data_IF_474354665881
#
_entry.id   IF_474354665881
#
_cell.length_a   1.000
_cell.length_b   1.000
_cell.length_c   1.000
_cell.angle_alpha   90.00
_cell.angle_beta   90.00
_cell.angle_gamma   90.00
#
_symmetry.space_group_name_H-M   'P 1'
#
loop_
_entity.id
_entity.type
_entity.pdbx_description
1 polymer ?
#
# COMPACT_ATOMS: atom_id res chain seq x y z
N UNK A 1 -45.01 -14.28 -11.61
CA UNK A 1 -43.29 -15.25 -11.72
C UNK A 1 -42.64 -13.92 -12.17
N UNK A 2 -42.36 -13.11 -11.38
CA UNK A 2 -40.84 -12.15 -11.66
C UNK A 2 -39.71 -12.99 -10.87
N UNK A 3 -38.80 -13.45 -11.09
CA UNK A 3 -37.90 -13.97 -10.47
C UNK A 3 -36.44 -12.64 -10.46
N UNK A 4 -36.25 -11.94 -9.51
CA UNK A 4 -35.72 -10.85 -8.96
C UNK A 4 -34.18 -11.63 -9.21
N UNK A 5 -33.26 -10.53 -10.00
CA UNK A 5 -31.95 -11.15 -10.08
C UNK A 5 -31.50 -10.60 -8.45
N UNK A 6 -31.16 -11.50 -8.18
CA UNK A 6 -30.22 -11.43 -6.89
C UNK A 6 -28.92 -10.71 -7.16
N UNK A 7 -29.14 -9.25 -7.18
CA UNK A 7 -27.28 -8.66 -7.45
C UNK A 7 -26.59 -9.07 -6.39
N UNK A 8 -25.78 -10.14 -6.67
CA UNK A 8 -24.55 -10.62 -6.36
C UNK A 8 -23.79 -9.25 -6.41
N UNK A 9 -23.88 -8.67 -5.27
CA UNK A 9 -22.04 -7.76 -5.28
C UNK A 9 -21.34 -7.89 -4.21
N UNK A 10 -20.70 -8.79 -3.91
CA UNK A 10 -19.34 -8.71 -3.12
C UNK A 10 -18.68 -8.74 -4.38
N UNK A 11 -17.74 -7.93 -4.70
CA UNK A 11 -16.60 -7.06 -5.67
C UNK A 11 -15.18 -7.01 -4.66
N UNK A 12 -14.50 -8.25 -4.38
CA UNK A 12 -13.41 -7.90 -4.03
C UNK A 12 -12.21 -7.92 -5.06
N UNK A 13 -11.82 -7.01 -5.66
CA UNK A 13 -10.40 -6.66 -6.42
C UNK A 13 -9.13 -6.55 -5.72
N UNK A 14 -8.52 -8.01 -5.75
CA UNK A 14 -7.40 -8.12 -5.29
C UNK A 14 -6.08 -7.78 -6.58
N UNK A 15 -5.39 -6.81 -6.36
CA UNK A 15 -4.24 -6.84 -7.25
C UNK A 15 -2.84 -7.69 -6.76
N UNK A 16 -2.30 -8.26 -7.50
CA UNK A 16 -0.98 -8.61 -6.84
C UNK A 16 0.02 -8.50 -8.06
N UNK A 17 0.78 -7.78 -8.39
CA UNK A 17 1.70 -6.97 -9.01
C UNK A 17 3.21 -8.17 -8.46
N UNK A 18 3.40 -9.09 -9.85
CA UNK A 18 4.63 -9.88 -9.48
C UNK A 18 5.58 -9.81 -10.39
N UNK A 19 6.47 -8.96 -10.79
CA UNK A 19 7.63 -8.60 -11.66
C UNK A 19 8.20 -10.02 -11.58
N UNK A 20 8.12 -10.67 -13.18
CA UNK A 20 9.04 -11.96 -13.04
C UNK A 20 9.74 -11.47 -14.18
N UNK A 21 11.81 -11.66 -14.00
CA UNK A 21 12.53 -11.27 -15.17
C UNK A 21 12.35 -12.83 -15.77
N UNK A 22 12.08 -13.16 -16.98
CA UNK A 22 12.36 -14.02 -17.86
C UNK A 22 13.70 -14.19 -18.72
N UNK A 23 14.80 -14.00 -18.25
CA UNK A 23 15.83 -14.24 -19.04
C UNK A 23 16.02 -15.26 -20.55
N UNK A 24 15.44 -14.05 -21.32
CA UNK A 24 15.84 -14.86 -22.87
C UNK A 24 16.31 -13.66 -23.75
N UNK A 25 17.33 -13.34 -24.42
CA UNK A 25 17.66 -13.07 -26.04
C UNK A 25 17.18 -11.43 -26.10
N UNK A 26 18.65 -10.65 -26.24
CA UNK A 26 18.83 -9.30 -26.39
C UNK A 26 17.49 -7.91 -27.16
N UNK A 27 16.21 -8.27 -25.90
CA UNK A 27 15.53 -7.33 -26.18
C UNK A 27 15.43 -6.89 -24.24
N UNK A 28 15.13 -5.96 -24.51
CA UNK A 28 14.37 -5.54 -22.33
C UNK A 28 12.89 -5.73 -22.45
N UNK A 29 12.80 -6.84 -22.39
CA UNK A 29 11.43 -7.42 -22.09
C UNK A 29 10.92 -7.65 -20.83
N UNK A 30 9.39 -6.61 -20.41
CA UNK A 30 9.35 -6.78 -18.93
C UNK A 30 8.27 -7.47 -18.81
N UNK A 31 7.58 -8.03 -17.74
CA UNK A 31 6.46 -8.45 -17.63
C UNK A 31 6.03 -7.94 -16.29
N UNK A 32 4.78 -7.43 -16.52
CA UNK A 32 3.91 -7.41 -15.00
C UNK A 32 2.64 -8.22 -15.33
N UNK A 33 2.78 -8.72 -13.64
CA UNK A 33 1.46 -9.19 -14.21
C UNK A 33 0.01 -8.94 -12.71
N UNK A 34 -0.60 -8.90 -13.16
CA UNK A 34 -1.99 -8.40 -12.29
C UNK A 34 -3.18 -9.63 -12.23
N UNK A 35 -3.63 -10.37 -10.71
CA UNK A 35 -3.88 -10.98 -10.71
C UNK A 35 -5.40 -10.26 -10.07
N UNK A 36 -6.56 -10.32 -10.51
CA UNK A 36 -8.01 -9.64 -10.18
C UNK A 36 -8.76 -10.94 -9.78
N UNK A 37 -9.10 -11.10 -8.34
CA UNK A 37 -10.09 -11.73 -7.99
C UNK A 37 -11.24 -11.43 -7.16
N UNK A 38 -12.15 -12.37 -7.80
CA UNK A 38 -13.55 -12.10 -7.00
C UNK A 38 -14.27 -13.05 -5.93
N UNK A 39 -14.22 -11.96 -4.63
CA UNK A 39 -14.49 -12.91 -3.57
C UNK A 39 -16.28 -13.17 -3.27
N UNK A 40 -16.27 -14.09 -2.54
CA UNK A 40 -17.75 -14.17 -2.51
C UNK A 40 -17.99 -13.61 -1.00
N UNK A 41 -18.71 -13.32 -0.07
CA UNK A 41 -19.01 -12.93 1.00
C UNK A 41 -18.05 -13.38 2.27
N UNK A 42 -17.57 -14.09 1.52
CA UNK A 42 -16.79 -14.77 3.15
C UNK A 42 -15.35 -14.83 2.41
N UNK A 43 -15.45 -14.37 2.03
CA UNK A 43 -13.96 -14.15 1.14
C UNK A 43 -12.98 -15.69 0.38
N UNK A 44 -13.74 -16.39 -0.14
CA UNK A 44 -13.53 -17.55 -1.03
C UNK A 44 -13.31 -17.00 -2.48
N UNK A 45 -12.77 -17.13 -3.19
CA UNK A 45 -12.34 -17.07 -4.65
C UNK A 45 -13.35 -17.44 -5.50
N UNK A 46 -13.91 -16.92 -6.63
CA UNK A 46 -15.29 -16.96 -7.59
C UNK A 46 -14.80 -16.94 -8.46
N UNK A 47 -13.93 -16.21 -8.85
CA UNK A 47 -13.06 -16.24 -10.26
C UNK A 47 -11.96 -15.40 -9.88
N UNK A 48 -10.99 -15.91 -10.99
CA UNK A 48 -8.96 -15.49 -10.77
C UNK A 48 -9.55 -15.07 -12.48
N UNK A 49 -8.85 -13.84 -12.45
CA UNK A 49 -8.53 -13.46 -13.75
C UNK A 49 -6.92 -13.04 -13.66
N UNK A 50 -6.31 -13.33 -14.51
CA UNK A 50 -4.65 -12.76 -14.51
C UNK A 50 -4.44 -12.14 -15.60
N UNK A 51 -3.95 -11.19 -15.78
CA UNK A 51 -3.57 -10.03 -16.88
C UNK A 51 -1.97 -9.63 -16.69
N UNK A 52 -1.66 -9.93 -17.81
CA UNK A 52 -0.55 -9.93 -18.28
C UNK A 52 0.07 -8.81 -18.96
N UNK A 53 0.71 -7.77 -18.70
CA UNK A 53 1.73 -6.59 -19.56
C UNK A 53 2.88 -6.90 -19.97
N UNK A 54 3.10 -7.23 -20.95
CA UNK A 54 4.33 -7.26 -21.52
C UNK A 54 4.64 -6.06 -22.36
N UNK A 55 5.95 -5.71 -22.07
CA UNK A 55 6.57 -4.46 -22.80
C UNK A 55 8.61 -4.63 -22.74
N UNK A 56 8.26 -3.96 -24.27
CA UNK A 56 9.13 -3.85 -24.56
C UNK A 56 10.08 -2.63 -24.97
N UNK A 57 11.24 -1.92 -25.31
CA UNK A 57 12.01 -0.97 -25.25
C UNK A 57 11.98 -0.54 -27.07
N UNK A 58 11.43 -1.81 -27.75
CA UNK A 58 10.72 -1.79 -29.39
C UNK A 58 10.17 -2.81 -29.50
N UNK A 59 9.73 -2.84 -30.56
CA UNK A 59 8.65 -3.70 -30.96
C UNK A 59 8.80 -5.40 -30.49
N UNK A 60 7.58 -6.33 -29.86
CA UNK A 60 8.03 -7.30 -29.64
C UNK A 60 8.08 -8.30 -30.19
N UNK A 61 7.71 -8.22 -31.92
CA UNK A 61 7.76 -9.18 -32.82
C UNK A 61 7.28 -10.00 -32.03
N UNK A 62 8.30 -11.53 -32.27
CA UNK A 62 7.95 -12.85 -31.91
C UNK A 62 8.74 -12.93 -30.67
N UNK A 63 7.84 -13.48 -30.18
CA UNK A 63 8.29 -14.02 -28.65
C UNK A 63 7.59 -15.26 -28.18
N UNK A 64 8.21 -16.28 -27.06
CA UNK A 64 7.57 -17.09 -26.16
C UNK A 64 7.29 -16.48 -24.92
N UNK A 65 6.13 -16.53 -23.99
CA UNK A 65 5.98 -16.61 -23.28
C UNK A 65 5.37 -17.85 -22.31
N UNK A 66 5.67 -18.11 -21.08
CA UNK A 66 4.57 -19.17 -19.99
C UNK A 66 3.64 -19.14 -19.63
N UNK A 67 2.48 -19.88 -19.72
CA UNK A 67 1.12 -19.53 -19.20
C UNK A 67 0.69 -20.65 -18.87
N UNK A 68 0.22 -20.63 -18.08
CA UNK A 68 -0.51 -22.08 -17.49
C UNK A 68 -2.59 -21.39 -17.58
N UNK A 69 -2.76 -20.31 -17.92
CA UNK A 69 -3.82 -19.83 -17.87
C UNK A 69 -4.70 -20.37 -18.73
N UNK A 70 -5.96 -20.21 -18.52
CA UNK A 70 -6.82 -20.72 -19.75
C UNK A 70 -8.21 -19.65 -20.22
N UNK A 71 -8.96 -19.77 -21.57
CA UNK A 71 -9.55 -18.40 -22.16
C UNK A 71 -8.33 -17.37 -21.94
N UNK A 72 -7.48 -17.58 -22.66
CA UNK A 72 -6.53 -16.49 -23.04
C UNK A 72 -6.96 -15.27 -24.49
N UNK A 73 -7.13 -14.21 -23.75
CA UNK A 73 -7.09 -13.17 -25.00
C UNK A 73 -6.07 -12.14 -25.01
N UNK A 74 -6.04 -11.07 -25.62
CA UNK A 74 -5.77 -10.24 -25.93
C UNK A 74 -6.43 -8.84 -26.01
N UNK A 75 -6.65 -8.36 -24.57
CA UNK A 75 -7.46 -7.42 -24.34
C UNK A 75 -7.23 -6.09 -24.82
N UNK A 76 -6.14 -5.90 -25.87
CA UNK A 76 -5.35 -4.66 -26.13
C UNK A 76 -5.63 -4.18 -27.83
N UNK A 77 -5.43 -5.77 -28.02
CA UNK A 77 -4.94 -5.96 -29.70
C UNK A 77 -6.36 -7.03 -29.91
N UNK A 78 -5.56 -7.67 -31.65
CA UNK A 78 -6.25 -8.58 -32.10
C UNK A 78 -5.67 -10.23 -31.98
N UNK A 79 -4.14 -9.50 -31.61
CA UNK A 79 -3.32 -10.90 -31.85
C UNK A 79 -3.48 -12.07 -31.25
N UNK A 80 -3.42 -13.19 -31.33
CA UNK A 80 -4.02 -14.20 -30.55
C UNK A 80 -2.72 -15.67 -30.14
N UNK A 81 -2.34 -15.74 -29.75
CA UNK A 81 -0.91 -16.72 -29.33
C UNK A 81 -1.07 -17.95 -30.22
N UNK A 82 -0.03 -18.10 -30.28
CA UNK A 82 0.17 -20.02 -30.63
C UNK A 82 0.47 -20.69 -29.80
N UNK A 83 -0.67 -21.63 -28.49
CA UNK A 83 -0.32 -22.50 -27.64
C UNK A 83 0.17 -23.69 -27.90
N UNK A 84 1.11 -23.95 -27.08
CA UNK A 84 1.71 -25.14 -27.08
C UNK A 84 2.26 -25.98 -25.85
N UNK A 85 1.26 -26.65 -24.48
CA UNK A 85 1.10 -26.63 -23.51
C UNK A 85 0.86 -25.28 -22.97
N UNK A 86 2.09 -25.21 -21.97
CA UNK A 86 2.07 -24.00 -21.29
C UNK A 86 2.90 -22.86 -22.17
N UNK A 87 3.24 -23.17 -23.16
CA UNK A 87 4.00 -22.34 -23.78
C UNK A 87 3.11 -21.22 -24.72
N UNK A 88 3.16 -19.93 -24.63
CA UNK A 88 2.57 -18.91 -25.97
C UNK A 88 3.52 -18.65 -26.50
N UNK A 89 3.44 -18.63 -27.53
CA UNK A 89 4.24 -17.82 -28.62
C UNK A 89 3.06 -16.75 -29.69
N UNK A 90 3.52 -15.77 -29.57
CA UNK A 90 3.22 -14.04 -29.47
C UNK A 90 4.13 -13.66 -30.86
N UNK A 91 3.09 -13.02 -31.93
CA UNK A 91 3.64 -12.05 -32.91
C UNK A 91 2.99 -11.01 -32.85
N UNK A 92 3.86 -10.04 -32.33
CA UNK A 92 3.45 -8.80 -31.82
C UNK A 92 4.08 -7.83 -32.79
N UNK A 93 3.33 -6.50 -33.35
CA UNK A 93 3.68 -5.63 -34.17
C UNK A 93 3.84 -3.95 -33.11
N UNK A 94 3.88 -4.34 -31.63
CA UNK A 94 3.97 -2.58 -31.03
C UNK A 94 5.07 -3.18 -29.89
N UNK A 95 5.29 -2.32 -29.04
CA UNK A 95 6.39 -2.92 -28.22
C UNK A 95 5.32 -3.16 -27.22
N UNK A 96 4.26 -3.02 -27.16
CA UNK A 96 3.30 -3.47 -25.76
C UNK A 96 2.76 -5.06 -26.51
N UNK A 97 2.36 -5.75 -25.24
CA UNK A 97 1.10 -7.06 -25.23
C UNK A 97 0.15 -6.74 -23.96
N UNK A 98 -1.37 -6.63 -23.92
CA UNK A 98 -2.15 -7.27 -23.06
C UNK A 98 -2.72 -7.99 -22.71
N UNK A 99 -2.68 -9.28 -21.93
CA UNK A 99 -3.39 -9.69 -22.39
C UNK A 99 -3.45 -10.87 -21.43
N UNK A 100 -5.27 -11.49 -21.10
CA UNK A 100 -5.49 -11.94 -19.51
C UNK A 100 -5.82 -13.28 -20.07
N UNK A 101 -6.11 -13.99 -18.74
CA UNK A 101 -6.64 -15.35 -18.67
C UNK A 101 -7.02 -16.10 -17.31
N UNK A 102 -7.62 -17.13 -17.73
CA UNK A 102 -8.14 -17.16 -15.91
C UNK A 102 -7.58 -18.65 -15.62
N UNK A 103 -7.51 -18.47 -14.28
CA UNK A 103 -6.52 -19.13 -13.04
C UNK A 103 -7.10 -20.07 -12.27
N UNK A 104 -7.16 -21.04 -11.82
CA UNK A 104 -7.06 -21.53 -10.59
C UNK A 104 -5.91 -21.83 -9.52
N UNK A 105 -4.93 -20.85 -9.74
CA UNK A 105 -3.62 -21.34 -9.16
C UNK A 105 -4.18 -20.90 -7.04
N UNK A 106 -3.79 -21.66 -6.69
CA UNK A 106 -3.87 -21.33 -5.60
C UNK A 106 -3.00 -19.65 -5.07
N UNK A 107 -4.01 -18.76 -3.93
CA UNK A 107 -3.43 -17.59 -4.07
C UNK A 107 -2.50 -17.46 -3.32
N UNK A 108 -1.34 -16.26 -2.88
CA UNK A 108 -0.16 -16.40 -2.69
C UNK A 108 -1.17 -15.88 -0.68
N UNK A 109 -2.23 -15.12 -1.10
CA UNK A 109 -3.02 -14.27 0.55
C UNK A 109 -4.70 -15.11 0.41
N UNK A 110 -4.52 -15.07 1.26
CA UNK A 110 -5.83 -15.88 1.64
C UNK A 110 -7.30 -14.86 2.82
N UNK A 111 -7.95 -14.40 2.18
CA UNK A 111 -8.82 -13.91 2.99
C UNK A 111 -10.05 -14.60 3.62
N UNK A 112 -10.29 -14.12 4.70
CA UNK A 112 -11.49 -15.11 5.40
C UNK A 112 -12.67 -13.59 5.91
N UNK A 113 -13.86 -13.65 5.78
CA UNK A 113 -14.66 -12.61 6.49
C UNK A 113 -15.49 -13.47 6.84
N UNK A 114 -15.68 -12.93 8.48
CA UNK A 114 -16.92 -13.52 9.22
C UNK A 114 -17.83 -11.88 9.65
N UNK A 115 -19.26 -12.43 10.05
CA UNK A 115 -19.89 -11.69 10.31
C UNK A 115 -20.46 -12.31 11.87
N UNK A 116 -20.87 -10.81 12.57
CA UNK A 116 -21.75 -11.20 13.35
C UNK A 116 -22.87 -10.22 13.88
N UNK A 117 -24.36 -10.63 14.28
CA UNK A 117 -25.43 -9.45 14.17
C UNK A 117 -25.96 -9.64 15.40
N UNK A 118 -26.33 -8.63 16.32
CA UNK A 118 -26.66 -8.84 18.06
C UNK A 118 -25.89 -9.41 18.34
N UNK A 119 -24.24 -9.65 18.46
CA UNK A 119 -23.55 -10.41 19.15
C UNK A 119 -23.35 -12.17 19.01
N UNK A 120 -24.54 -12.66 17.27
CA UNK A 120 -24.31 -14.01 17.28
C UNK A 120 -23.39 -14.09 16.04
N UNK A 121 -23.05 -14.87 15.61
CA UNK A 121 -22.54 -15.34 14.72
C UNK A 121 -23.52 -15.19 13.24
N UNK A 122 -23.51 -15.13 12.02
CA UNK A 122 -24.30 -15.03 11.28
C UNK A 122 -24.02 -15.48 9.83
N UNK A 123 -24.73 -15.50 9.06
CA UNK A 123 -24.60 -15.71 7.41
C UNK A 123 -25.19 -14.40 6.76
N UNK A 124 -24.75 -13.14 6.60
CA UNK A 124 -24.55 -12.32 6.51
C UNK A 124 -26.28 -11.55 5.24
N UNK A 125 -26.10 -12.89 4.26
CA UNK A 125 -27.44 -12.59 3.43
C UNK A 125 -28.57 -12.96 4.11
N UNK A 126 -28.68 -13.48 5.53
CA UNK A 126 -29.60 -14.18 6.24
C UNK A 126 -30.32 -12.68 7.09
N UNK A 127 -29.54 -11.52 6.93
CA UNK A 127 -29.72 -10.38 7.97
C UNK A 127 -29.60 -9.36 7.28
N UNK A 128 -29.74 -9.44 6.04
CA UNK A 128 -29.86 -8.29 4.89
C UNK A 128 -31.25 -7.40 4.90
N UNK A 129 -30.98 -6.04 5.40
CA UNK A 129 -32.03 -5.32 5.21
C UNK A 129 -32.26 -4.91 6.95
N UNK A 130 -32.01 -5.77 7.91
CA UNK A 130 -32.10 -5.66 9.37
C UNK A 130 -31.41 -4.74 10.13
N UNK A 131 -32.29 -4.23 10.92
CA UNK A 131 -31.36 -2.82 12.19
C UNK A 131 -30.76 -4.18 12.97
N UNK A 132 -29.47 -3.45 13.47
CA UNK A 132 -29.06 -3.90 14.32
C UNK A 132 -27.45 -3.59 14.75
N UNK A 133 -26.36 -4.35 15.58
CA UNK A 133 -25.43 -4.15 16.03
C UNK A 133 -24.70 -5.12 14.96
N UNK A 134 -23.60 -4.41 13.73
CA UNK A 134 -23.14 -5.83 13.56
C UNK A 134 -21.24 -5.71 13.73
N UNK A 135 -20.31 -6.95 13.84
CA UNK A 135 -19.19 -6.92 13.78
C UNK A 135 -19.20 -7.45 12.22
N UNK A 136 -18.19 -7.18 11.50
CA UNK A 136 -16.95 -7.71 10.62
C UNK A 136 -15.92 -7.86 10.52
N UNK A 137 -15.00 -9.23 10.90
CA UNK A 137 -13.85 -9.60 10.84
C UNK A 137 -13.08 -9.47 9.67
N UNK A 138 -11.72 -9.41 9.27
CA UNK A 138 -11.44 -9.75 8.45
C UNK A 138 -10.31 -10.39 8.94
N UNK A 139 -10.27 -11.57 8.46
CA UNK A 139 -8.64 -12.24 8.22
C UNK A 139 -7.95 -12.75 6.99
N UNK A 140 -6.62 -12.26 7.34
CA UNK A 140 -6.09 -12.30 5.66
C UNK A 140 -4.55 -13.45 6.29
N UNK A 141 -4.64 -14.59 5.53
CA UNK A 141 -3.46 -15.37 5.80
C UNK A 141 -2.62 -15.24 4.62
N UNK A 142 -1.02 -15.44 5.04
CA UNK A 142 -0.50 -15.58 4.09
C UNK A 142 0.11 -16.96 4.02
N UNK A 143 0.05 -17.15 2.02
CA UNK A 143 -0.05 -18.74 1.87
C UNK A 143 1.64 -19.23 1.35
N UNK A 144 2.39 -18.03 1.62
CA UNK A 144 3.92 -18.33 1.02
C UNK A 144 4.96 -18.06 2.07
N UNK A 145 4.94 -18.96 2.90
CA UNK A 145 5.61 -19.84 3.90
C UNK A 145 6.64 -20.38 3.96
N UNK A 146 7.80 -20.59 4.58
CA UNK A 146 8.90 -21.97 4.45
C UNK A 146 9.56 -21.77 5.87
N UNK A 147 9.37 -22.92 6.28
CA UNK A 147 10.22 -23.53 7.58
C UNK A 147 11.48 -23.29 7.59
N UNK A 148 12.40 -22.93 8.20
CA UNK A 148 14.00 -23.20 8.08
C UNK A 148 14.22 -23.23 9.49
N UNK A 149 15.94 -23.44 9.91
CA UNK A 149 16.67 -23.60 11.03
C UNK A 149 17.35 -21.77 10.87
N UNK A 150 16.94 -21.29 11.76
CA UNK A 150 18.26 -19.87 12.27
C UNK A 150 18.38 -19.63 13.32
N UNK A 151 19.59 -19.95 13.28
CA UNK A 151 20.54 -20.55 14.49
C UNK A 151 20.37 -21.49 15.72
N UNK A 152 19.94 -22.73 15.07
CA UNK A 152 19.50 -23.71 15.68
C UNK A 152 17.94 -23.88 16.21
N UNK A 153 17.14 -22.57 15.84
CA UNK A 153 15.81 -22.45 16.09
C UNK A 153 15.13 -22.60 14.61
N UNK A 154 13.87 -23.80 15.15
CA UNK A 154 13.12 -23.76 14.08
C UNK A 154 12.44 -22.75 13.53
N UNK A 155 12.09 -21.68 12.97
CA UNK A 155 11.56 -20.84 12.34
C UNK A 155 10.54 -21.15 10.91
N UNK A 156 9.05 -20.12 10.75
CA UNK A 156 8.34 -20.08 9.49
C UNK A 156 8.90 -18.67 9.38
N UNK A 157 9.48 -18.42 7.95
CA UNK A 157 9.53 -17.21 7.37
C UNK A 157 8.50 -16.84 6.49
N UNK A 158 7.86 -16.03 6.06
CA UNK A 158 6.78 -15.59 4.98
C UNK A 158 7.05 -14.51 4.06
N UNK A 159 7.03 -14.82 3.12
CA UNK A 159 7.26 -13.65 1.60
C UNK A 159 6.75 -12.93 2.64
N UNK A 160 7.21 -11.35 2.66
CA UNK A 160 6.94 -9.95 2.47
C UNK A 160 5.89 -9.93 1.69
N UNK A 161 4.21 -10.02 1.74
CA UNK A 161 3.50 -9.39 0.99
C UNK A 161 3.07 -8.21 1.43
N UNK A 162 3.02 -6.93 1.35
CA UNK A 162 1.46 -5.81 1.37
C UNK A 162 0.80 -5.98 1.02
N UNK A 163 0.17 -6.03 2.15
CA UNK A 163 -1.85 -6.27 1.66
C UNK A 163 -2.21 -5.07 2.33
N UNK A 164 -2.95 -4.12 1.61
CA UNK A 164 -4.12 -3.15 1.89
C UNK A 164 -5.77 -3.91 1.40
N UNK A 165 -6.51 -3.37 2.52
CA UNK A 165 -7.95 -3.17 2.59
C UNK A 165 -8.32 -2.08 2.98
N UNK A 166 -9.36 -2.25 2.18
CA UNK A 166 -10.78 -0.75 1.96
C UNK A 166 -11.93 -1.16 1.89
N UNK A 167 -12.74 -1.04 3.13
CA UNK A 167 -14.20 -1.08 3.28
C UNK A 167 -14.72 0.50 3.30
N UNK A 168 -15.97 0.34 2.46
CA UNK A 168 -16.84 1.53 2.19
C UNK A 168 -18.52 0.88 3.01
N UNK A 169 -18.47 1.96 3.89
CA UNK A 169 -19.71 1.73 4.51
C UNK A 169 -20.71 2.93 4.79
N UNK A 170 -22.06 2.84 3.86
CA UNK A 170 -22.87 4.29 3.46
C UNK A 170 -23.05 4.78 5.41
N UNK A 171 -22.99 6.23 5.08
CA UNK A 171 -23.61 6.81 6.75
C UNK A 171 -25.21 6.87 6.24
N UNK A 172 -25.82 6.53 5.64
CA UNK A 172 -27.14 6.29 5.67
C UNK A 172 -27.71 4.88 6.52
N UNK A 173 -26.98 4.05 6.49
CA UNK A 173 -27.01 2.72 7.00
C UNK A 173 -26.28 2.51 7.86
N UNK A 174 -25.10 2.63 8.52
CA UNK A 174 -24.21 2.23 9.11
C UNK A 174 -23.51 3.72 9.92
N UNK A 175 -23.53 3.82 11.09
CA UNK A 175 -23.18 4.31 12.53
C UNK A 175 -22.63 3.85 13.72
N UNK A 176 -21.62 4.37 14.30
CA UNK A 176 -21.00 4.18 15.78
C UNK A 176 -19.88 3.51 15.28
N UNK A 177 -19.20 3.73 13.88
CA UNK A 177 -17.82 2.75 13.58
C UNK A 177 -16.59 2.81 14.47
N UNK A 178 -16.40 1.28 14.73
CA UNK A 178 -15.12 1.16 15.59
C UNK A 178 -14.70 0.16 14.80
N UNK A 179 -13.43 0.52 14.69
CA UNK A 179 -11.86 -0.36 14.38
C UNK A 179 -11.37 -1.04 15.50
N UNK A 180 -10.56 -2.42 15.47
CA UNK A 180 -9.57 -2.97 16.28
C UNK A 180 -8.65 -2.22 15.41
N UNK A 181 -8.17 -1.80 13.93
CA UNK A 181 -6.94 -2.07 14.17
C UNK A 181 -7.46 -0.93 12.24
N UNK A 182 -6.35 -0.14 12.01
CA UNK A 182 -6.52 0.80 10.42
C UNK A 182 -6.98 2.07 11.17
N UNK A 183 -7.80 2.77 10.01
CA UNK A 183 -8.17 4.15 10.04
C UNK A 183 -9.38 4.50 9.70
N UNK A 184 -10.38 4.77 9.84
CA UNK A 184 -11.59 5.16 9.72
C UNK A 184 -11.66 6.81 9.15
N UNK A 185 -12.26 7.21 7.96
CA UNK A 185 -12.17 8.45 7.17
C UNK A 185 -13.61 8.54 6.46
N UNK A 186 -14.43 9.46 7.11
CA UNK A 186 -15.38 10.01 6.83
C UNK A 186 -15.63 11.17 5.90
N UNK A 187 -16.49 10.77 4.60
CA UNK A 187 -16.62 11.39 2.95
C UNK A 187 -17.83 12.62 3.24
N UNK A 188 -19.09 12.55 4.62
CA UNK A 188 -20.03 12.70 4.91
C UNK A 188 -20.72 11.84 4.53
N UNK A 189 -20.55 11.06 3.15
CA UNK A 189 -21.91 10.26 2.83
C UNK A 189 -21.14 8.57 3.41
N UNK A 190 -20.16 8.29 3.30
CA UNK A 190 -19.38 7.13 3.46
C UNK A 190 -17.96 7.22 4.50
N UNK A 191 -18.04 5.87 5.12
CA UNK A 191 -17.01 5.64 6.50
C UNK A 191 -16.39 4.94 5.31
N UNK A 192 -14.96 5.43 5.30
CA UNK A 192 -13.61 4.61 4.32
C UNK A 192 -13.32 3.91 5.76
N UNK A 193 -12.84 2.67 5.76
CA UNK A 193 -11.58 1.45 6.54
C UNK A 193 -11.08 1.38 5.46
N UNK A 194 -9.65 1.82 6.22
CA UNK A 194 -8.62 1.35 5.78
C UNK A 194 -7.60 0.73 6.63
N UNK A 195 -6.99 -0.51 6.21
CA UNK A 195 -5.76 -0.91 7.14
C UNK A 195 -4.92 -1.58 5.91
N UNK A 196 -3.53 -1.34 7.07
CA UNK A 196 -2.12 -1.80 5.85
C UNK A 196 -1.82 -2.72 6.99
N UNK A 197 -1.31 -4.25 6.08
CA UNK A 197 -0.46 -5.17 7.16
C UNK A 197 0.52 -5.53 5.99
N UNK A 198 1.43 -6.92 6.59
CA UNK A 198 2.46 -7.92 6.13
C UNK A 198 2.06 -8.62 6.81
N UNK A 199 0.89 -9.66 6.46
CA UNK A 199 0.73 -10.66 6.87
C UNK A 199 1.54 -11.98 7.16
N UNK A 200 2.36 -12.23 7.98
CA UNK A 200 3.23 -13.06 8.32
C UNK A 200 4.59 -12.74 8.88
N UNK A 201 4.85 -11.02 9.06
CA UNK A 201 5.75 -11.08 9.07
C UNK A 201 6.47 -10.61 10.70
N UNK A 202 5.11 -10.62 11.68
CA UNK A 202 5.74 -10.03 13.27
C UNK A 202 5.77 -12.15 13.50
N UNK A 203 5.63 -12.96 12.97
CA UNK A 203 6.06 -14.39 13.00
C UNK A 203 7.57 -14.76 12.52
N UNK A 204 7.95 -13.77 11.29
CA UNK A 204 9.12 -14.28 10.80
C UNK A 204 9.98 -14.16 11.12
N UNK A 205 10.16 -12.48 11.99
CA UNK A 205 10.80 -11.64 12.61
C UNK A 205 10.99 -12.24 14.03
N UNK A 206 9.66 -12.57 14.94
CA UNK A 206 10.00 -12.91 16.31
C UNK A 206 10.61 -12.13 17.03
N UNK A 207 9.65 -10.83 16.77
CA UNK A 207 10.26 -9.76 17.36
C UNK A 207 9.16 -9.51 18.47
N UNK A 208 8.38 -9.92 18.61
CA UNK A 208 7.00 -9.84 19.67
C UNK A 208 7.21 -8.17 19.96
N UNK A 209 6.77 -8.04 21.36
CA UNK A 209 6.04 -6.71 21.80
C UNK A 209 7.48 -5.46 21.57
N UNK A 210 8.99 -5.56 20.66
CA UNK A 210 9.54 -4.54 20.74
C UNK A 210 8.83 -4.19 19.31
N UNK A 211 7.98 -4.31 18.54
CA UNK A 211 7.58 -3.87 17.11
C UNK A 211 6.28 -3.39 17.61
N UNK A 212 4.86 -3.99 17.99
CA UNK A 212 4.38 -3.25 19.30
C UNK A 212 4.78 -1.87 19.09
N UNK A 213 5.71 -1.85 20.10
CA UNK A 213 6.50 -0.97 20.99
C UNK A 213 6.89 0.25 19.75
N UNK A 214 7.10 0.20 18.69
CA UNK A 214 8.35 0.67 17.44
C UNK A 214 6.98 1.23 16.93
N UNK A 215 5.70 0.27 16.66
CA UNK A 215 5.43 0.67 15.68
C UNK A 215 3.68 1.39 15.97
N UNK A 216 3.54 1.63 17.77
CA UNK A 216 2.84 2.50 18.56
C UNK A 216 2.72 3.82 18.13
N UNK A 217 1.57 3.92 17.23
CA UNK A 217 1.27 5.30 16.29
C UNK A 217 1.13 5.46 15.67
N UNK A 218 2.11 4.40 14.59
CA UNK A 218 1.84 4.04 13.34
C UNK A 218 0.62 3.71 12.36
N UNK A 219 0.81 3.75 11.36
CA UNK A 219 -0.26 3.37 10.60
C UNK A 219 -0.59 1.83 10.07
N UNK A 220 0.67 1.16 10.11
CA UNK A 220 0.86 -0.02 9.59
C UNK A 220 0.81 -0.94 10.69
N UNK A 221 -0.10 -2.22 10.92
CA UNK A 221 -0.41 -2.64 11.61
C UNK A 221 0.20 -4.66 11.22
N UNK A 222 0.69 -5.17 12.27
CA UNK A 222 1.50 -6.11 12.12
C UNK A 222 0.46 -7.17 12.20
N UNK A 223 -0.58 -7.18 12.69
CA UNK A 223 -1.79 -8.17 12.75
C UNK A 223 -2.68 -8.51 11.58
N UNK A 224 -2.83 -9.69 11.25
CA UNK A 224 -3.42 -10.38 9.91
C UNK A 224 -4.75 -10.12 10.23
N UNK A 225 -5.05 -9.58 10.70
CA UNK A 225 -6.92 -9.26 11.15
C UNK A 225 -7.25 -7.77 12.02
N UNK A 226 -8.19 -7.43 11.22
CA UNK A 226 -8.98 -6.56 11.76
C UNK A 226 -10.35 -6.58 11.81
N UNK A 227 -11.09 -6.09 13.21
CA UNK A 227 -12.36 -5.96 13.26
C UNK A 227 -13.26 -4.62 12.98
N UNK A 228 -14.61 -4.80 12.73
CA UNK A 228 -15.22 -3.38 12.36
C UNK A 228 -16.44 -3.54 13.37
N UNK A 229 -17.27 -2.94 13.71
CA UNK A 229 -18.36 -2.92 14.71
C UNK A 229 -18.69 -1.68 14.52
N UNK A 230 -20.19 -1.67 15.32
CA UNK A 230 -21.27 -0.61 14.70
C UNK A 230 -22.50 -1.02 14.60
N UNK A 231 -23.18 0.07 14.25
CA UNK A 231 -24.51 0.00 14.45
C UNK A 231 -25.24 0.14 12.92
N UNK A 232 -26.52 -1.02 12.59
CA UNK A 232 -27.12 -0.23 10.95
C UNK A 232 -28.40 -0.32 11.50
N UNK A 233 -29.15 0.46 10.19
CA UNK A 233 -30.42 0.37 10.38
C UNK A 233 -31.27 -0.12 9.21
N UNK A 234 -29.99 -0.71 8.02
CA UNK A 234 -30.33 -1.15 7.05
C UNK A 234 -29.25 -2.09 6.63
N UNK A 235 -29.16 -3.39 6.97
CA UNK A 235 -27.48 -3.84 7.26
C UNK A 235 -27.14 -4.00 6.05
N UNK A 236 -26.86 -4.02 5.25
CA UNK A 236 -25.62 -4.61 3.61
C UNK A 236 -24.70 -5.26 3.63
N UNK A 237 -24.49 -6.12 3.25
CA UNK A 237 -22.99 -6.88 2.98
C UNK A 237 -21.90 -5.25 2.13
N UNK A 238 -20.93 -4.98 2.86
CA UNK A 238 -20.39 -3.43 2.13
C UNK A 238 -19.22 -4.12 1.40
N UNK A 239 -18.68 -3.61 0.23
CA UNK A 239 -17.78 -3.53 -0.64
C UNK A 239 -16.31 -3.75 -0.03
N UNK A 240 -15.70 -5.07 -0.42
CA UNK A 240 -14.53 -4.71 0.79
C UNK A 240 -13.46 -5.39 -0.59
N UNK A 241 -12.60 -3.84 -0.54
CA UNK A 241 -11.12 -4.09 -1.42
C UNK A 241 -10.16 -4.70 -1.24
N UNK A 242 -9.16 -5.46 -0.99
CA UNK A 242 -7.65 -5.74 -1.17
C UNK A 242 -6.93 -5.75 -2.20
N UNK A 243 -5.68 -5.29 -2.13
CA UNK A 243 -4.73 -5.11 -2.63
C UNK A 243 -3.76 -5.46 -1.91
N UNK A 244 -2.97 -6.38 -2.65
CA UNK A 244 -1.61 -7.25 -2.32
C UNK A 244 -0.39 -7.12 -3.09
N UNK A 245 0.64 -6.45 -2.77
CA UNK A 245 1.44 -6.57 -3.71
C UNK A 245 3.29 -7.44 -3.29
N UNK A 246 3.74 -7.87 -3.77
CA UNK A 246 5.04 -8.22 -3.82
C UNK A 246 5.88 -7.27 -4.94
N UNK A 247 6.92 -6.44 -4.66
CA UNK A 247 7.91 -6.07 -5.52
C UNK A 247 8.48 -7.18 -5.49
N UNK A 248 8.94 -8.16 -6.39
CA UNK A 248 9.86 -8.87 -6.61
C UNK A 248 11.16 -7.74 -7.15
N UNK A 249 12.25 -7.80 -6.47
CA UNK A 249 12.86 -6.65 -7.00
C UNK A 249 14.04 -7.75 -8.28
N UNK A 250 14.60 -7.48 -9.03
CA UNK A 250 15.58 -7.85 -9.57
C UNK A 250 16.23 -9.05 -9.38
N UNK A 251 16.45 -10.41 -9.48
CA UNK A 251 16.54 -11.58 -8.53
C UNK A 251 17.51 -11.81 -10.12
N UNK A 252 18.74 -11.14 -9.66
CA UNK A 252 20.25 -11.52 -10.67
C UNK A 252 20.31 -13.39 -10.38
N UNK A 253 20.51 -13.65 -11.44
CA UNK A 253 20.52 -15.29 -11.85
C UNK A 253 22.00 -15.31 -10.21
N UNK A 254 21.67 -16.15 -9.33
CA UNK A 254 22.48 -16.93 -8.69
C UNK A 254 22.46 -18.19 -9.20
N UNK A 255 22.90 -18.70 -10.38
CA UNK A 255 23.55 -19.77 -10.98
C UNK A 255 24.06 -20.69 -9.54
N UNK A 256 23.28 -21.94 -9.55
CA UNK A 256 23.39 -23.09 -8.13
C UNK A 256 25.00 -23.13 -7.38
N UNK A 257 24.58 -22.50 -6.21
CA UNK A 257 26.30 -22.55 -5.69
C UNK A 257 26.08 -23.98 -5.31
N UNK A 258 27.20 -24.66 -5.68
CA UNK A 258 27.37 -26.47 -5.68
C UNK A 258 28.08 -26.16 -4.23
N UNK A 259 28.98 -25.18 -3.82
CA UNK A 259 29.81 -25.50 -2.43
C UNK A 259 29.36 -24.48 -1.51
N UNK A 260 29.88 -24.86 -0.54
CA UNK A 260 29.45 -24.59 1.08
C UNK A 260 30.20 -23.11 1.02
N UNK A 261 31.15 -23.09 0.75
CA UNK A 261 31.91 -21.27 0.59
C UNK A 261 30.63 -20.40 0.06
N UNK A 262 30.38 -20.58 -1.11
CA UNK A 262 29.04 -19.45 -1.39
C UNK A 262 28.19 -19.78 -0.76
N UNK A 263 27.46 -20.73 -0.20
CA UNK A 263 26.60 -20.98 0.87
C UNK A 263 27.08 -19.69 1.96
N UNK A 264 27.83 -19.57 2.78
CA UNK A 264 28.41 -19.22 3.62
C UNK A 264 28.70 -17.56 2.87
N UNK A 265 29.25 -17.11 1.78
CA UNK A 265 29.05 -15.70 1.81
C UNK A 265 27.62 -15.13 1.27
N UNK A 266 26.70 -16.14 0.69
CA UNK A 266 25.44 -15.84 1.10
C UNK A 266 24.61 -15.51 2.18
N UNK A 267 25.34 -16.04 3.26
CA UNK A 267 25.05 -16.12 4.60
C UNK A 267 25.45 -15.08 5.55
N UNK A 268 26.43 -14.50 4.72
CA UNK A 268 27.22 -13.54 5.48
C UNK A 268 26.41 -12.42 4.64
N UNK A 269 26.23 -12.41 3.34
CA UNK A 269 25.88 -11.14 3.12
C UNK A 269 24.35 -10.81 3.06
N UNK A 270 23.38 -11.71 3.80
CA UNK A 270 22.09 -12.18 4.30
C UNK A 270 22.40 -10.79 5.75
N UNK A 271 23.29 -11.57 6.68
CA UNK A 271 23.32 -11.50 7.56
C UNK A 271 23.78 -9.51 7.83
N UNK A 272 24.65 -9.05 6.46
CA UNK A 272 24.87 -7.53 5.89
C UNK A 272 23.59 -6.85 6.18
N UNK A 273 22.48 -7.75 4.97
CA UNK A 273 21.66 -6.77 4.21
C UNK A 273 20.76 -6.43 5.60
N UNK A 274 20.57 -7.45 6.54
CA UNK A 274 19.88 -7.59 7.55
C UNK A 274 20.57 -6.42 8.91
N UNK A 275 21.38 -5.96 8.58
CA UNK A 275 22.19 -4.58 9.31
C UNK A 275 22.09 -3.60 8.46
N UNK A 276 21.99 -3.61 7.44
CA UNK A 276 21.74 -2.70 6.76
C UNK A 276 20.26 -1.93 6.65
N UNK A 277 19.13 -3.06 6.90
CA UNK A 277 18.07 -2.80 7.04
C UNK A 277 17.76 -2.59 8.42
N UNK A 278 18.47 -3.19 9.20
CA UNK A 278 18.16 -2.27 10.62
C UNK A 278 18.72 -1.19 10.81
N UNK A 279 20.04 -0.73 10.07
CA UNK A 279 20.27 0.53 10.01
C UNK A 279 19.73 0.82 9.43
N UNK A 280 18.97 1.40 8.14
CA UNK A 280 17.68 2.14 7.43
C UNK A 280 16.48 2.21 8.04
N UNK A 281 15.83 0.90 8.78
CA UNK A 281 14.66 1.35 9.56
C UNK A 281 15.25 2.27 10.59
N UNK A 282 16.35 2.11 11.21
CA UNK A 282 16.91 3.16 12.27
C UNK A 282 16.82 4.46 12.01
N UNK A 283 17.14 4.77 10.17
CA UNK A 283 17.59 6.23 9.97
C UNK A 283 16.21 6.80 9.46
N UNK A 284 15.17 5.78 9.10
CA UNK A 284 14.12 5.92 8.78
C UNK A 284 13.00 6.43 10.21
N UNK A 285 13.31 5.76 11.29
CA UNK A 285 12.56 6.05 12.61
C UNK A 285 13.29 7.71 12.88
N UNK A 286 14.47 7.75 12.75
CA UNK A 286 15.30 8.89 12.90
C UNK A 286 14.68 10.01 12.14
N UNK A 287 14.92 9.55 10.74
CA UNK A 287 14.17 10.95 9.99
C UNK A 287 12.79 10.79 10.04
N UNK A 288 11.28 10.07 10.14
CA UNK A 288 10.01 10.04 11.12
C UNK A 288 10.29 11.36 12.31
N UNK A 289 10.81 11.34 13.10
CA UNK A 289 11.35 11.61 14.63
C UNK A 289 11.40 13.42 14.01
N UNK A 290 12.22 13.70 13.06
CA UNK A 290 12.84 14.76 12.37
C UNK A 290 11.27 15.62 12.16
N UNK A 291 10.87 14.38 10.92
CA UNK A 291 9.30 15.05 10.22
C UNK A 291 8.48 15.64 11.52
N UNK A 292 8.33 14.46 12.48
CA UNK A 292 7.53 14.95 13.92
C UNK A 292 7.94 16.43 14.61
N UNK A 293 8.54 16.28 14.05
CA UNK A 293 9.54 17.66 15.23
C UNK A 293 8.99 19.17 14.37
N UNK A 294 9.82 18.77 13.62
CA UNK A 294 9.59 20.13 12.31
C UNK A 294 7.93 20.14 12.10
N UNK A 295 7.14 18.95 11.80
CA UNK A 295 5.10 19.10 11.80
C UNK A 295 5.13 19.89 13.13
N UNK A 296 5.74 19.79 14.42
CA UNK A 296 5.23 20.31 15.67
C UNK A 296 6.25 22.05 15.26
N UNK A 297 6.95 22.35 14.85
CA UNK A 297 7.77 23.28 14.68
C UNK A 297 6.85 24.43 13.94
N UNK A 298 6.28 23.43 13.09
CA UNK A 298 5.45 24.36 12.11
C UNK A 298 4.42 24.61 12.59
N UNK A 299 3.58 23.51 13.29
CA UNK A 299 2.38 24.12 13.83
C UNK A 299 2.39 25.18 14.96
N UNK A 300 3.35 25.37 15.41
CA UNK A 300 3.50 26.12 16.64
C UNK A 300 3.82 27.60 15.73
N UNK A 301 4.67 27.74 14.49
CA UNK A 301 4.77 28.95 13.53
C UNK A 301 3.34 29.09 13.28
N UNK A 302 2.26 28.15 12.72
CA UNK A 302 0.73 28.44 12.41
C UNK A 302 0.40 28.91 13.80
N UNK A 303 0.83 28.75 14.24
CA UNK A 303 -0.19 29.04 16.04
C UNK A 303 0.22 30.74 16.42
N UNK A 304 1.99 31.32 15.68
CA UNK A 304 2.16 32.14 16.59
C UNK A 304 1.70 33.49 15.71
N UNK A 305 1.61 32.86 14.13
CA UNK A 305 1.04 33.68 12.68
C UNK A 305 -0.15 33.63 12.88
N UNK A 306 -0.84 33.03 13.22
CA UNK A 306 -2.61 33.16 14.01
C UNK A 306 -2.64 33.80 15.21
N UNK A 307 -1.85 33.22 16.37
CA UNK A 307 -1.74 35.13 17.26
C UNK A 307 -1.76 36.19 16.74
N UNK A 308 -0.58 36.12 16.03
CA UNK A 308 -0.01 37.37 15.25
C UNK A 308 -0.94 38.50 14.07
N UNK A 309 -1.92 37.57 13.62
CA UNK A 309 -3.45 37.94 12.75
C UNK A 309 -4.36 38.36 13.86
N UNK A 310 -4.70 37.42 15.00
CA UNK A 310 -5.41 38.01 16.03
C UNK A 310 -5.12 39.67 16.54
N UNK A 311 -3.59 39.78 16.75
CA UNK A 311 -3.40 40.98 17.41
C UNK A 311 -3.53 42.01 16.64
N UNK A 312 -3.51 41.82 15.08
CA UNK A 312 -3.32 42.44 13.75
C UNK A 312 -4.69 43.29 14.00
N UNK A 313 -5.75 42.03 13.92
CA UNK A 313 -7.22 42.60 14.15
C UNK A 313 -7.43 42.98 14.88
N UNK A 314 -7.06 42.99 16.40
CA UNK A 314 -7.29 43.78 17.46
C UNK A 314 -6.62 45.14 17.56
N UNK A 315 -5.70 45.40 16.92
CA UNK A 315 -5.04 46.54 16.39
C UNK A 315 -5.96 47.25 15.17
N UNK A 316 -5.93 46.75 14.47
CA UNK A 316 -7.71 47.46 13.50
C UNK A 316 -8.37 47.80 13.89
N UNK A 317 -9.10 47.16 14.79
CA UNK A 317 -10.25 47.40 15.90
C UNK A 317 -9.87 48.30 16.30
N UNK A 318 -8.44 48.39 17.01
CA UNK A 318 -8.01 49.86 17.96
C UNK A 318 -8.13 51.16 16.95
N UNK A 319 -7.61 51.01 16.21
CA UNK A 319 -7.29 52.04 14.53
C UNK A 319 -9.18 52.51 14.46
N UNK A 320 -9.86 51.48 14.19
CA UNK A 320 -11.51 52.17 13.61
C UNK A 320 -11.74 52.44 14.85
N UNK A 321 -11.84 52.11 16.08
CA UNK A 321 -12.13 52.94 17.54
C UNK A 321 -11.54 53.89 17.96
N UNK A 322 -10.61 54.79 16.77
CA UNK A 322 -9.91 55.94 17.17
C UNK A 322 -10.01 56.61 15.72
N UNK A 323 -10.93 56.29 14.67
CA UNK A 323 -11.12 57.27 13.29
C UNK A 323 -12.04 58.73 13.77
N UNK A 324 -12.56 58.74 15.08
CA UNK A 324 -12.94 60.63 15.03
C UNK A 324 -11.45 61.32 15.29
N UNK A 325 -10.43 60.89 15.97
CA UNK A 325 -9.29 61.54 15.91
C UNK A 325 -8.15 61.51 15.08
N UNK A 326 -8.57 60.62 13.75
CA UNK A 326 -8.25 60.53 12.45
C UNK A 326 -8.31 61.93 11.45
N UNK A 327 -8.71 62.39 11.46
CA UNK A 327 -9.14 63.92 10.86
C UNK A 327 -8.20 64.76 10.81
N UNK A 328 -7.69 65.06 12.28
CA UNK A 328 -6.48 65.39 12.45
C UNK A 328 -5.22 65.00 12.08
N UNK A 329 -5.23 63.61 11.93
CA UNK A 329 -4.04 62.88 11.55
C UNK A 329 -3.42 62.34 10.12
N UNK A 330 -4.59 63.18 9.33
CA UNK A 330 -4.83 62.63 7.78
C UNK A 330 -3.03 62.70 7.15
N UNK A 331 -2.62 64.03 7.57
CA UNK A 331 -1.00 63.87 6.99
C UNK A 331 -0.17 62.86 7.51
N UNK A 332 -0.25 62.55 9.28
CA UNK A 332 0.32 61.58 10.04
C UNK A 332 0.09 60.10 8.87
N UNK A 333 -1.55 59.65 8.72
CA UNK A 333 -1.85 58.82 8.13
C UNK A 333 -1.27 58.38 6.50
N UNK A 334 -1.01 59.49 5.68
CA UNK A 334 -0.25 59.33 4.39
C UNK A 334 1.17 58.99 4.46
N UNK A 335 1.59 59.31 5.93
CA UNK A 335 3.49 59.13 6.34
C UNK A 335 3.27 57.47 6.74
N UNK A 336 2.18 56.96 7.70
CA UNK A 336 1.64 55.70 8.07
C UNK A 336 1.23 54.99 6.50
N UNK A 337 0.61 55.40 5.65
CA UNK A 337 0.02 54.75 4.21
C UNK A 337 1.41 54.28 3.35
N UNK A 338 2.18 55.22 3.78
CA UNK A 338 3.63 55.03 3.17
C UNK A 338 4.84 53.83 3.45
N UNK A 339 4.64 54.08 4.97
CA UNK A 339 5.00 52.73 5.41
C UNK A 339 4.22 51.14 5.87
N UNK A 340 2.67 51.37 5.42
CA UNK A 340 1.84 50.08 5.14
C UNK A 340 2.43 49.70 3.88
N UNK A 341 2.68 50.24 2.56
CA UNK A 341 2.61 50.09 1.72
C UNK A 341 4.53 49.46 1.36
N UNK A 342 5.12 50.08 2.51
CA UNK A 342 6.46 49.21 2.44
C UNK A 342 6.08 48.07 2.91
N UNK A 343 5.83 47.92 4.17
CA UNK A 343 5.51 46.39 5.00
C UNK A 343 4.93 45.44 4.15
N UNK A 344 3.54 46.17 3.41
CA UNK A 344 3.30 45.44 2.18
C UNK A 344 4.01 44.64 0.96
N UNK A 345 4.08 45.54 0.53
CA UNK A 345 5.75 44.89 0.00
C UNK A 345 7.10 43.86 0.79
N UNK A 346 7.25 43.96 1.89
CA UNK A 346 7.96 42.86 2.41
C UNK A 346 7.05 41.61 2.77
N UNK A 347 5.97 42.00 3.08
CA UNK A 347 4.96 40.79 3.22
C UNK A 347 4.79 40.05 2.31
N UNK A 348 4.68 40.59 0.99
CA UNK A 348 4.51 40.13 -0.41
C UNK A 348 5.93 39.38 -0.91
N UNK A 349 7.03 39.73 -0.18
CA UNK A 349 8.39 39.04 -0.40
C UNK A 349 8.48 37.98 0.61
N UNK A 350 7.62 38.19 1.68
CA UNK A 350 7.87 36.89 2.46
C UNK A 350 6.84 35.83 2.28
N UNK A 351 5.69 36.02 1.89
CA UNK A 351 4.61 35.52 0.64
C UNK A 351 5.36 34.73 -0.30
N UNK A 352 6.15 35.09 -1.34
CA UNK A 352 6.60 34.94 -2.20
C UNK A 352 7.84 33.95 -1.84
N UNK A 353 8.51 34.17 -0.84
CA UNK A 353 9.46 33.39 0.39
C UNK A 353 9.13 32.21 1.01
N UNK A 354 7.67 32.23 1.54
CA UNK A 354 6.50 30.99 1.81
C UNK A 354 6.27 30.34 0.60
N UNK A 355 5.60 30.48 -0.25
CA UNK A 355 5.36 30.19 -1.78
C UNK A 355 6.44 29.55 -1.95
N UNK A 356 7.66 29.85 -1.84
CA UNK A 356 9.07 28.97 -2.74
C UNK A 356 9.18 28.01 -1.68
N UNK A 357 9.02 28.42 -0.89
CA UNK A 357 9.49 27.20 0.43
C UNK A 357 8.27 26.05 0.67
N UNK A 358 7.32 26.57 0.22
CA UNK A 358 5.92 25.57 -0.15
C UNK A 358 6.27 24.69 -1.42
N UNK A 359 7.13 25.29 -2.45
CA UNK A 359 7.71 24.39 -3.46
C UNK A 359 8.36 23.31 -3.40
N UNK A 360 9.63 24.58 -2.61
CA UNK A 360 10.41 23.30 -2.12
C UNK A 360 10.29 22.18 -1.30
N UNK A 361 9.17 22.19 -0.26
CA UNK A 361 8.58 21.02 0.55
C UNK A 361 7.75 20.44 -0.68
N UNK A 362 7.22 20.51 -1.72
CA UNK A 362 6.53 20.02 -2.64
C UNK A 362 6.76 19.31 -3.19
N UNK A 363 8.45 19.72 -3.61
CA UNK A 363 9.08 19.28 -4.62
C UNK A 363 10.66 17.99 -3.28
N UNK A 364 10.21 18.18 -2.55
CA UNK A 364 10.80 17.37 -1.58
C UNK A 364 10.09 16.10 -1.32
N UNK A 365 8.80 16.43 -1.00
CA UNK A 365 7.57 15.40 -0.95
C UNK A 365 7.49 14.36 -2.30
N UNK A 366 7.58 15.16 -3.94
CA UNK A 366 7.60 14.73 -4.96
C UNK A 366 8.94 13.61 -4.93
N UNK A 367 10.04 14.07 -4.26
CA UNK A 367 11.75 13.31 -4.32
C UNK A 367 11.61 12.58 -3.69
N UNK A 368 10.74 12.71 -2.49
CA UNK A 368 10.83 11.32 -1.38
C UNK A 368 9.19 10.25 -2.05
N UNK A 369 8.78 10.94 -2.99
CA UNK A 369 7.86 10.18 -3.45
C UNK A 369 8.33 9.05 -4.77
N UNK A 370 9.18 9.98 -5.31
CA UNK A 370 9.69 9.06 -6.23
C UNK A 370 10.82 7.98 -5.52
N UNK A 371 11.49 8.51 -4.49
CA UNK A 371 12.35 7.83 -3.73
C UNK A 371 11.82 6.59 -3.07
N UNK A 372 10.78 6.44 -2.71
CA UNK A 372 9.53 5.34 -2.49
C UNK A 372 9.44 4.09 -3.41
N UNK A 373 9.22 4.01 -4.74
CA UNK A 373 9.22 3.22 -5.46
C UNK A 373 10.90 2.09 -4.90
N UNK A 374 11.55 3.07 -5.36
CA UNK A 374 13.31 2.84 -5.34
C UNK A 374 13.54 2.25 -3.93
N UNK A 375 12.83 2.43 -2.80
CA UNK A 375 13.58 1.84 -1.60
C UNK A 375 12.34 0.13 -1.44
N UNK A 376 11.05 0.27 -1.93
CA UNK A 376 10.27 -0.19 -2.39
C UNK A 376 10.66 -1.67 -3.27
N UNK A 377 11.44 -1.09 -3.95
CA UNK A 377 12.49 -2.12 -5.23
C UNK A 377 13.48 -2.60 -4.25
N UNK A 378 14.38 -1.63 -3.15
CA UNK A 378 15.72 -2.36 -2.39
C UNK A 378 14.75 -3.28 -2.04
N UNK A 379 13.94 -2.90 -0.97
CA UNK A 379 13.53 -3.92 0.03
C UNK A 379 12.71 -5.46 -0.60
N UNK A 380 12.36 -5.12 -1.92
CA UNK A 380 11.61 -6.55 -2.59
C UNK A 380 12.95 -7.11 -3.35
N UNK A 381 14.08 -6.63 -3.48
CA UNK A 381 15.52 -7.25 -3.77
C UNK A 381 16.02 -7.51 -3.13
N UNK A 382 16.19 -7.47 -1.64
CA UNK A 382 16.07 -7.96 -0.36
C UNK A 382 15.48 -9.31 -0.06
N UNK A 383 14.28 -9.02 -0.34
CA UNK A 383 13.33 -10.23 0.13
C UNK A 383 13.52 -11.11 -1.32
N UNK A 384 13.60 -11.05 -2.36
CA UNK A 384 14.03 -11.97 -3.41
C UNK A 384 15.16 -12.80 -2.84
N UNK A 385 16.12 -12.00 -3.06
CA UNK A 385 17.60 -12.54 -2.85
C UNK A 385 17.81 -13.10 -1.39
N UNK A 386 16.54 -13.27 -0.09
CA UNK A 386 16.21 -14.19 0.67
C UNK A 386 15.64 -14.98 0.56
N UNK A 387 14.74 -15.37 -0.68
CA UNK A 387 13.44 -16.46 -1.10
C UNK A 387 14.52 -16.94 -2.11
N UNK A 388 15.45 -16.66 -2.38
CA UNK A 388 16.53 -17.51 -3.49
C UNK A 388 17.97 -18.30 -2.56
N UNK A 389 18.05 -17.62 -1.46
CA UNK A 389 19.00 -18.37 -0.58
C UNK A 389 17.82 -19.56 0.42
N UNK A 390 16.90 -19.07 0.64
CA UNK A 390 15.99 -19.99 1.25
C UNK A 390 15.71 -21.32 -0.18
N UNK A 391 15.53 -20.74 -1.03
CA UNK A 391 15.39 -22.17 -2.02
C UNK A 391 16.48 -23.16 -2.34
N UNK A 392 18.03 -22.03 -2.40
CA UNK A 392 18.86 -22.98 -2.64
C UNK A 392 19.22 -23.81 -1.14
N UNK A 393 19.00 -23.20 0.04
CA UNK A 393 19.38 -23.95 1.04
C UNK A 393 18.34 -25.14 1.23
N UNK A 394 17.02 -24.83 0.55
CA UNK A 394 16.07 -26.16 0.58
C UNK A 394 16.64 -27.14 -0.75
N UNK A 395 17.27 -27.03 -1.98
CA UNK A 395 18.07 -27.90 -2.56
C UNK A 395 19.22 -28.66 -2.19
N UNK A 396 20.28 -27.56 -0.83
CA UNK A 396 21.19 -28.32 -0.30
C UNK A 396 20.92 -29.13 0.19
N UNK A 397 19.80 -29.05 1.28
CA UNK A 397 18.87 -29.97 2.30
C UNK A 397 18.09 -31.04 1.69
N UNK A 398 17.52 -31.28 0.49
CA UNK A 398 17.30 -32.08 -0.36
C UNK A 398 18.63 -33.22 -0.70
N UNK A 399 19.69 -32.34 -1.34
CA UNK A 399 21.19 -32.91 -1.38
C UNK A 399 21.98 -33.96 -0.63
N UNK A 400 21.71 -33.15 0.48
CA UNK A 400 22.46 -33.68 2.04
C UNK A 400 21.73 -34.76 2.08
N UNK A 401 20.43 -34.82 1.85
CA UNK A 401 19.14 -36.26 2.28
C UNK A 401 19.36 -36.90 1.58
N UNK A 402 19.85 -37.33 0.32
CA UNK A 402 20.18 -38.83 -0.40
C UNK A 402 21.72 -38.82 -0.52
#
# INVERSE_FOLDING_TARGET
MKKGLSKKLACLVTLITVTSNTIAFAQDINKDETVYVILDENGNPTEQIVSDWIKGSENLGKFSDKSTLSDIKNVKGEEEPVKNGDELTWEVNSNELYYQGKSNNKLPITVWVDYEFNGKKVNPNEVLGQKGNFKISVNITNNESKTTFIKGEKRTLYLPILTAAEITLSNTKFSNLKVTSGKVMDDGNNSLVTFVTIPGLKESLKIGDLLDDLLDGSTVDLSSSFEITGDTDNFEIPAIMLFASTTSGEIDDIEGTDSFDDLRNSLNDLQKGGEDLLSGSKELLNGQTELSNNYSIFNNGVSTLNSGAIELKNGINTLSSKVPTLINGVNTLNSGAGELKSNYLKFDEGVSTLATGANSLNEGVNTLSEKVPTLIDGVNTLNDGAGELKSNYLKFDEGVST
#
